data_IF_388376140579
#
_entry.id   IF_388376140579
#
_cell.length_a   1.000
_cell.length_b   1.000
_cell.length_c   1.000
_cell.angle_alpha   90.00
_cell.angle_beta   90.00
_cell.angle_gamma   90.00
#
_symmetry.space_group_name_H-M   'P 1'
#
loop_
_entity.id
_entity.type
_entity.pdbx_description
1 polymer ?
#
# COMPACT_ATOMS: atom_id res chain seq x y z
N UNK A 1 17.13 0.67 -13.23
CA UNK A 1 15.68 1.69 -12.43
C UNK A 1 14.30 1.05 -12.19
N UNK A 2 13.87 0.13 -12.99
CA UNK A 2 12.53 -0.64 -12.09
C UNK A 2 12.71 -1.35 -10.53
N UNK A 3 13.86 -2.23 -10.35
CA UNK A 3 13.99 -2.37 -9.13
C UNK A 3 13.74 -1.27 -7.89
N UNK A 4 14.48 -0.10 -8.19
CA UNK A 4 14.49 1.08 -7.35
C UNK A 4 12.90 1.82 -7.20
N UNK A 5 12.28 1.48 -8.51
CA UNK A 5 11.17 2.82 -8.19
C UNK A 5 10.03 1.51 -7.49
N UNK A 6 10.32 -0.11 -7.92
CA UNK A 6 8.79 -0.67 -7.12
C UNK A 6 9.14 -0.84 -5.60
N UNK A 7 10.63 -0.55 -5.15
CA UNK A 7 10.93 -0.09 -3.55
C UNK A 7 10.28 1.34 -3.51
N UNK A 8 10.12 2.26 -4.15
CA UNK A 8 9.85 3.28 -3.80
C UNK A 8 8.47 3.55 -3.72
N UNK A 9 8.08 3.34 -4.95
CA UNK A 9 6.48 3.07 -5.14
C UNK A 9 5.68 2.22 -3.60
N UNK A 10 6.64 1.35 -3.06
CA UNK A 10 6.19 0.51 -1.93
C UNK A 10 6.02 1.47 -0.92
N UNK A 11 7.12 2.38 -0.33
CA UNK A 11 7.61 2.76 0.56
C UNK A 11 6.27 3.93 0.24
N UNK A 12 6.42 4.92 -0.94
CA UNK A 12 5.64 5.98 -0.95
C UNK A 12 4.34 5.45 -0.63
N UNK A 13 3.44 4.53 -1.31
CA UNK A 13 2.46 4.53 -0.74
C UNK A 13 2.36 4.56 0.98
N UNK A 14 2.79 3.74 1.34
CA UNK A 14 2.79 3.58 3.07
C UNK A 14 3.11 4.28 3.52
N UNK A 15 3.67 5.58 2.58
CA UNK A 15 3.92 7.11 3.42
C UNK A 15 2.63 7.85 3.19
N UNK A 16 2.18 7.40 2.14
CA UNK A 16 0.56 8.27 1.87
C UNK A 16 -0.14 7.82 3.02
N UNK A 17 -0.65 6.74 3.61
CA UNK A 17 -1.46 6.55 4.43
C UNK A 17 -0.43 6.84 5.62
N UNK A 18 0.49 7.15 5.91
CA UNK A 18 1.27 7.88 6.86
C UNK A 18 1.05 8.99 7.07
N UNK A 19 1.12 9.86 6.06
CA UNK A 19 0.60 11.16 6.03
C UNK A 19 -0.62 11.53 6.47
N UNK A 20 -1.44 10.84 6.26
CA UNK A 20 -3.43 11.25 6.27
C UNK A 20 -2.82 10.33 7.79
N UNK A 21 -2.66 9.59 8.43
CA UNK A 21 -2.98 9.09 9.68
C UNK A 21 -1.91 10.45 10.94
N UNK A 22 -0.80 10.42 10.49
CA UNK A 22 -0.28 11.56 11.51
C UNK A 22 -1.19 13.13 11.31
N UNK A 23 -1.51 13.31 9.83
CA UNK A 23 -2.46 14.45 9.75
C UNK A 23 -3.65 14.68 10.76
N UNK A 24 -4.22 13.27 11.02
CA UNK A 24 -5.62 13.23 12.21
C UNK A 24 -5.17 12.93 12.98
N UNK A 25 -3.90 13.07 13.67
CA UNK A 25 -3.36 13.47 15.39
C UNK A 25 -2.97 11.79 15.59
N UNK A 26 -2.65 10.72 14.80
CA UNK A 26 -2.47 8.66 15.17
C UNK A 26 -0.30 9.37 14.99
N UNK A 27 -0.57 8.04 16.22
CA UNK A 27 0.78 7.70 16.07
C UNK A 27 1.20 6.85 15.04
N UNK A 28 2.08 6.88 13.85
CA UNK A 28 2.44 6.22 13.12
C UNK A 28 3.34 5.62 13.09
N UNK A 29 3.91 3.58 12.40
CA UNK A 29 4.73 3.39 12.54
C UNK A 29 4.64 2.69 10.75
N UNK A 30 5.73 2.80 10.25
CA UNK A 30 5.87 2.39 8.85
C UNK A 30 6.73 1.30 9.00
N UNK A 31 6.44 0.36 8.43
CA UNK A 31 7.49 -1.14 8.18
C UNK A 31 7.67 -1.09 6.40
N UNK A 32 8.18 -2.34 6.28
CA UNK A 32 8.38 -1.98 5.15
C UNK A 32 7.53 -2.89 3.52
N UNK A 33 6.36 -3.50 4.36
CA UNK A 33 5.48 -3.96 3.70
C UNK A 33 4.18 -3.77 3.86
N UNK A 34 3.90 -2.81 5.10
CA UNK A 34 2.88 -2.27 5.47
C UNK A 34 3.15 -0.77 6.56
N UNK A 35 2.26 -0.47 6.91
CA UNK A 35 1.96 0.70 7.96
C UNK A 35 1.11 0.59 8.97
N UNK A 36 1.14 0.39 10.88
CA UNK A 36 0.23 0.29 11.41
C UNK A 36 0.28 2.19 12.42
N UNK A 37 -0.59 1.98 12.58
CA UNK A 37 -1.44 3.29 12.95
C UNK A 37 -2.14 3.61 14.44
N UNK A 38 -1.55 4.24 15.16
CA UNK A 38 -2.35 4.29 16.67
C UNK A 38 -2.76 5.41 17.32
N UNK A 39 -3.72 5.85 18.17
CA UNK A 39 -3.78 6.93 19.07
C UNK A 39 -2.54 7.00 19.60
N UNK A 40 -2.48 8.53 19.64
CA UNK A 40 -1.45 8.94 20.57
C UNK A 40 -1.19 8.69 22.13
N UNK A 41 -0.38 7.77 22.48
CA UNK A 41 0.25 7.35 23.81
C UNK A 41 -0.33 6.04 23.93
N UNK A 42 -1.06 5.36 22.90
CA UNK A 42 -1.61 4.03 23.11
C UNK A 42 -0.52 3.15 23.38
N UNK A 43 0.48 3.17 22.76
CA UNK A 43 1.73 2.13 22.71
C UNK A 43 2.01 1.96 24.50
N UNK A 44 2.05 3.28 24.57
CA UNK A 44 2.58 3.54 26.13
C UNK A 44 1.39 3.30 27.28
N UNK A 45 0.30 3.33 27.23
CA UNK A 45 -0.53 2.93 28.26
C UNK A 45 -0.51 1.66 28.64
N UNK A 46 -0.68 1.94 30.14
CA UNK A 46 -0.20 0.88 30.90
C UNK A 46 -1.51 -0.54 30.80
N UNK A 47 -2.74 -0.40 30.60
CA UNK A 47 -3.53 -1.47 30.24
C UNK A 47 -3.62 -2.07 28.62
N UNK A 48 -3.00 -1.41 27.54
CA UNK A 48 -2.72 -1.85 26.55
C UNK A 48 -1.12 -2.48 27.12
N UNK A 49 -0.22 -2.49 27.24
CA UNK A 49 0.86 -2.98 27.95
C UNK A 49 0.64 -4.25 28.54
N UNK A 50 -0.24 -4.07 29.12
CA UNK A 50 -0.60 -5.30 30.41
C UNK A 50 -1.51 -6.34 29.44
N UNK A 51 -2.32 -5.63 28.41
CA UNK A 51 -2.78 -7.00 27.42
C UNK A 51 -2.03 -7.56 27.01
N UNK A 52 -0.51 -6.61 26.01
CA UNK A 52 0.37 -7.13 25.52
C UNK A 52 1.43 -8.55 26.23
N UNK A 53 1.75 -7.82 27.63
CA UNK A 53 2.10 -8.95 28.40
C UNK A 53 1.30 -10.66 28.84
N UNK A 54 0.11 -10.02 28.78
CA UNK A 54 -0.81 -11.31 29.01
C UNK A 54 -1.14 -12.50 27.92
N UNK A 55 -1.18 -11.50 26.35
CA UNK A 55 -0.87 -12.15 25.21
C UNK A 55 0.43 -12.66 24.68
N UNK A 56 1.45 -12.83 25.40
CA UNK A 56 2.68 -12.52 25.09
C UNK A 56 3.18 -13.85 24.79
N UNK A 57 2.82 -15.51 25.91
CA UNK A 57 2.97 -16.10 26.12
C UNK A 57 1.86 -17.00 24.90
N UNK A 58 0.77 -16.70 24.05
CA UNK A 58 -0.27 -17.51 23.73
C UNK A 58 -0.21 -17.35 21.96
N UNK A 59 0.90 -16.39 21.54
CA UNK A 59 0.60 -15.81 19.97
C UNK A 59 0.94 -16.69 19.20
N UNK A 60 1.39 -18.23 19.39
CA UNK A 60 1.06 -18.52 18.65
C UNK A 60 0.10 -20.15 18.55
N UNK A 61 -0.94 -19.82 19.58
CA UNK A 61 -2.09 -20.82 20.43
C UNK A 61 -3.34 -20.47 19.77
N UNK A 62 -3.92 -21.05 19.39
CA UNK A 62 -5.24 -20.81 18.32
C UNK A 62 -6.39 -20.01 19.76
N UNK A 63 -7.15 -18.77 19.53
CA UNK A 63 -7.97 -17.93 20.23
C UNK A 63 -8.70 -19.19 20.96
N UNK A 64 -8.98 -19.81 20.40
CA UNK A 64 -9.91 -20.49 20.96
C UNK A 64 -9.72 -21.54 22.25
N UNK A 65 -8.16 -21.69 22.32
CA UNK A 65 -7.50 -22.98 23.14
C UNK A 65 -7.54 -21.88 24.26
N UNK A 66 -7.68 -20.66 23.98
CA UNK A 66 -6.81 -19.77 25.30
C UNK A 66 -7.81 -20.20 26.69
N UNK A 67 -7.45 -19.62 27.59
CA UNK A 67 -7.70 -19.93 29.30
C UNK A 67 -8.84 -19.03 28.80
N UNK A 68 -10.16 -19.58 29.07
CA UNK A 68 -11.09 -18.49 29.47
C UNK A 68 -10.79 -17.39 30.95
N UNK A 69 -10.12 -17.45 31.61
CA UNK A 69 -9.99 -15.98 32.57
C UNK A 69 -9.18 -15.44 31.72
N UNK A 70 -8.21 -15.87 30.85
CA UNK A 70 -7.98 -14.55 30.46
C UNK A 70 -8.39 -13.95 29.14
N UNK A 71 -9.56 -14.46 28.33
CA UNK A 71 -10.46 -14.16 27.59
C UNK A 71 -11.22 -12.88 28.36
N UNK A 72 -11.99 -13.49 29.79
CA UNK A 72 -12.29 -13.04 30.15
C UNK A 72 -11.52 -11.60 31.00
N UNK A 73 -10.58 -11.73 31.14
CA UNK A 73 -9.24 -10.54 31.72
C UNK A 73 -9.23 -9.46 30.60
N UNK A 74 -8.60 -10.34 29.47
CA UNK A 74 -8.86 -9.42 28.48
C UNK A 74 -9.75 -8.43 27.55
N UNK A 75 -11.23 -9.11 27.69
CA UNK A 75 -12.06 -8.98 27.82
C UNK A 75 -12.62 -7.54 28.43
N UNK A 76 -12.16 -7.61 29.47
CA UNK A 76 -12.69 -6.55 30.67
C UNK A 76 -11.25 -5.32 30.27
N UNK A 77 -10.16 -5.32 30.32
CA UNK A 77 -9.27 -4.28 29.76
C UNK A 77 -9.46 -4.13 28.30
N UNK A 78 -10.25 -4.70 27.18
CA UNK A 78 -10.13 -4.41 25.96
C UNK A 78 -11.18 -2.99 26.14
N UNK A 79 -12.41 -3.48 26.75
CA UNK A 79 -13.66 -2.49 26.74
C UNK A 79 -12.86 -0.99 27.92
N UNK A 80 -12.07 -0.87 28.73
CA UNK A 80 -11.19 0.26 29.01
C UNK A 80 -10.35 0.98 27.73
N UNK A 81 -10.12 0.07 27.13
CA UNK A 81 -8.87 0.62 26.65
C UNK A 81 -10.03 1.61 25.00
N UNK A 82 -10.44 0.70 24.39
CA UNK A 82 -11.48 1.26 23.61
C UNK A 82 -12.47 1.82 23.94
N UNK A 83 -12.68 1.98 25.01
CA UNK A 83 -12.99 3.58 25.65
C UNK A 83 -12.37 4.77 25.47
N UNK A 84 -11.16 4.54 25.92
CA UNK A 84 -10.01 5.96 26.17
C UNK A 84 -9.58 6.00 24.40
N UNK A 85 -9.19 5.48 23.15
CA UNK A 85 -9.19 4.81 22.40
C UNK A 85 -10.13 5.19 21.36
N UNK A 86 -11.06 5.99 20.95
CA UNK A 86 -12.47 4.73 20.10
C UNK A 86 -12.15 4.94 18.80
N UNK A 87 -12.32 3.81 18.31
CA UNK A 87 -12.28 3.51 16.60
C UNK A 87 -13.04 4.55 16.03
N UNK A 88 -12.53 5.38 15.22
CA UNK A 88 -12.84 6.11 13.95
C UNK A 88 -13.30 6.04 12.57
N UNK A 89 -14.44 5.39 12.28
CA UNK A 89 -14.66 4.21 10.75
C UNK A 89 -14.37 5.34 9.79
N UNK A 90 -14.83 6.87 10.10
CA UNK A 90 -13.94 7.88 8.74
C UNK A 90 -12.60 8.22 8.68
N UNK A 91 -11.89 7.98 10.12
CA UNK A 91 -10.51 8.10 9.73
C UNK A 91 -9.66 7.02 9.31
N UNK A 92 -10.24 6.34 9.35
CA UNK A 92 -9.80 4.80 8.81
C UNK A 92 -9.57 4.46 7.31
N UNK A 93 -11.02 5.19 6.94
CA UNK A 93 -11.58 5.15 5.54
C UNK A 93 -10.26 6.50 4.82
N UNK A 94 -10.29 7.88 5.71
CA UNK A 94 -9.17 8.62 5.00
C UNK A 94 -8.05 7.80 5.32
N UNK A 95 -7.40 7.42 6.39
CA UNK A 95 -5.94 6.70 6.37
C UNK A 95 -6.34 5.79 4.82
N UNK A 96 -6.88 4.73 4.81
CA UNK A 96 -6.42 4.10 3.77
C UNK A 96 -7.01 4.27 2.41
N UNK A 97 -7.56 5.64 2.06
CA UNK A 97 -7.35 6.31 0.59
C UNK A 97 -5.99 6.84 1.07
N UNK A 98 -5.05 7.34 1.65
CA UNK A 98 -4.35 7.62 1.85
C UNK A 98 -2.74 7.22 0.27
N UNK A 99 -2.90 5.60 0.40
CA UNK A 99 -1.73 5.09 0.04
C UNK A 99 -2.52 5.24 -1.57
N UNK A 100 -3.40 4.80 -2.39
CA UNK A 100 -3.82 5.35 -3.52
C UNK A 100 -3.81 6.48 -3.97
N UNK A 101 -4.21 7.17 -3.40
CA UNK A 101 -4.61 8.62 -3.32
C UNK A 101 -2.83 9.44 -3.79
N UNK A 102 -1.81 8.73 -3.38
CA UNK A 102 -0.59 8.80 -3.14
C UNK A 102 0.53 8.54 -4.61
N UNK A 103 -0.78 7.15 -4.77
CA UNK A 103 0.17 6.57 -6.13
C UNK A 103 -0.54 7.39 -7.34
N UNK A 104 -1.69 7.48 -7.62
CA UNK A 104 -2.44 8.44 -7.89
C UNK A 104 -2.04 9.50 -8.31
N UNK A 105 -1.50 10.64 -7.17
CA UNK A 105 -1.10 11.90 -7.40
C UNK A 105 0.54 11.97 -7.83
N UNK A 106 1.04 10.86 -7.66
CA UNK A 106 2.60 10.50 -8.16
C UNK A 106 2.46 10.52 -9.47
N UNK A 107 1.39 9.27 -9.92
CA UNK A 107 1.46 9.31 -11.32
C UNK A 107 1.01 10.81 -12.56
N UNK A 108 0.02 11.38 -11.81
CA UNK A 108 -0.44 12.77 -12.23
C UNK A 108 0.50 13.89 -12.71
N UNK A 109 2.23 13.72 -11.45
CA UNK A 109 3.04 14.94 -11.66
C UNK A 109 3.62 14.35 -12.45
N UNK A 110 3.95 12.79 -12.72
CA UNK A 110 4.64 12.38 -13.71
C UNK A 110 4.27 12.82 -15.21
N UNK A 111 2.84 12.31 -15.21
CA UNK A 111 2.43 12.69 -16.53
C UNK A 111 2.33 14.52 -16.94
N UNK A 112 2.59 15.54 -16.12
CA UNK A 112 2.39 16.75 -16.04
C UNK A 112 3.86 17.14 -16.05
N UNK A 113 4.90 16.03 -16.25
CA UNK A 113 6.06 16.78 -15.95
C UNK A 113 6.41 16.50 -18.02
N UNK A 114 6.08 15.32 -18.22
CA UNK A 114 5.93 14.97 -19.74
C UNK A 114 5.32 15.92 -20.50
N UNK A 115 4.04 16.31 -20.23
CA UNK A 115 3.25 17.40 -20.74
C UNK A 115 4.07 18.08 -21.17
N UNK A 116 4.78 18.83 -20.11
CA UNK A 116 4.99 20.40 -20.64
C UNK A 116 6.80 20.11 -21.38
N UNK A 117 7.17 19.10 -21.42
CA UNK A 117 8.15 18.08 -21.84
C UNK A 117 7.81 18.19 -23.47
N UNK A 118 6.97 17.83 -23.71
CA UNK A 118 6.20 16.88 -24.73
C UNK A 118 7.08 17.39 -26.50
N UNK A 119 7.64 18.91 -26.48
CA UNK A 119 8.49 19.31 -27.56
C UNK A 119 9.80 18.57 -27.43
N UNK A 120 10.10 18.48 -26.51
CA UNK A 120 11.97 18.46 -26.09
C UNK A 120 11.94 16.98 -26.35
N UNK A 121 11.11 15.76 -25.79
CA UNK A 121 11.25 14.77 -25.93
C UNK A 121 10.83 13.84 -27.38
N UNK A 122 10.41 14.67 -27.92
CA UNK A 122 10.31 14.00 -29.92
C UNK A 122 11.71 14.28 -30.14
N UNK A 123 12.39 15.00 -29.94
CA UNK A 123 13.88 14.91 -30.09
C UNK A 123 15.15 14.07 -29.83
N UNK A 124 15.05 14.21 -28.21
CA UNK A 124 16.05 13.11 -27.37
C UNK A 124 15.18 13.09 -26.18
N UNK A 125 15.02 11.53 -25.78
CA UNK A 125 14.58 11.45 -24.61
C UNK A 125 15.62 11.29 -23.35
N UNK A 126 15.84 12.46 -22.46
CA UNK A 126 16.35 12.51 -21.49
C UNK A 126 16.07 11.74 -20.20
N UNK A 127 17.07 11.41 -19.37
CA UNK A 127 17.11 10.93 -17.96
C UNK A 127 15.80 11.83 -16.92
N UNK A 128 15.54 12.43 -17.36
CA UNK A 128 14.21 13.05 -16.56
C UNK A 128 13.06 13.08 -17.88
N UNK A 129 12.70 12.31 -18.91
CA UNK A 129 11.53 11.78 -19.13
C UNK A 129 11.82 10.49 -18.65
N UNK A 130 12.33 10.01 -18.68
CA UNK A 130 12.42 8.85 -17.92
C UNK A 130 12.06 8.19 -16.24
N UNK A 131 12.49 9.28 -15.77
CA UNK A 131 12.05 9.56 -14.45
C UNK A 131 10.73 9.98 -14.44
N UNK A 132 10.20 10.83 -14.97
CA UNK A 132 8.72 11.12 -15.23
C UNK A 132 7.97 9.90 -16.32
N UNK A 133 8.32 9.25 -16.54
CA UNK A 133 7.47 8.12 -17.38
C UNK A 133 7.48 6.84 -15.90
N UNK A 134 8.42 6.93 -15.25
CA UNK A 134 8.63 5.83 -14.11
C UNK A 134 7.86 6.40 -12.82
N UNK A 135 7.49 7.69 -12.88
CA UNK A 135 6.27 8.13 -12.30
C UNK A 135 5.06 7.99 -12.43
N UNK A 136 4.35 8.03 -13.58
CA UNK A 136 3.80 7.96 -14.14
C UNK A 136 3.12 6.86 -14.31
N UNK A 137 4.06 6.00 -14.09
CA UNK A 137 3.43 4.23 -13.89
C UNK A 137 3.52 3.70 -12.78
N UNK A 138 3.37 4.43 -11.62
CA UNK A 138 3.25 4.43 -10.26
C UNK A 138 1.69 3.74 -10.02
N UNK A 139 0.68 4.27 -11.35
CA UNK A 139 -0.48 3.82 -11.15
C UNK A 139 -0.48 2.47 -12.04
N UNK A 140 0.46 1.65 -11.96
CA UNK A 140 0.13 -0.23 -12.16
C UNK A 140 -0.20 -0.87 -11.11
N UNK A 141 0.56 0.09 -9.80
CA UNK A 141 -0.21 -0.66 -8.52
C UNK A 141 -1.73 -1.38 -8.83
N UNK A 142 -2.28 -0.23 -8.88
CA UNK A 142 -4.26 -0.46 -9.12
C UNK A 142 -4.35 -1.73 -9.76
N UNK A 143 -3.42 -1.87 -10.98
CA UNK A 143 -3.85 -2.78 -12.07
C UNK A 143 -3.09 -4.21 -11.31
N UNK A 144 -1.70 -4.16 -10.91
CA UNK A 144 -1.19 -5.21 -10.27
C UNK A 144 -2.23 -5.86 -9.24
N UNK A 145 -3.05 -4.96 -8.38
CA UNK A 145 -3.68 -5.19 -6.88
C UNK A 145 -4.94 -6.16 -7.81
N UNK A 146 -5.62 -5.77 -8.44
CA UNK A 146 -6.80 -6.41 -8.88
C UNK A 146 -6.78 -7.17 -9.31
N UNK A 147 -4.99 -7.74 -10.82
CA UNK A 147 -4.95 -8.74 -11.28
C UNK A 147 -4.76 -10.13 -10.13
N UNK A 148 -4.00 -9.56 -9.03
CA UNK A 148 -3.49 -10.72 -8.20
C UNK A 148 -4.47 -11.18 -7.30
N UNK A 149 -5.50 -9.96 -7.04
CA UNK A 149 -6.65 -10.45 -5.82
C UNK A 149 -8.04 -10.76 -7.22
N UNK A 150 -8.12 -10.73 -8.37
CA UNK A 150 -9.06 -11.80 -9.11
C UNK A 150 -8.44 -12.91 -9.61
N UNK A 151 -6.80 -13.13 -9.80
CA UNK A 151 -6.54 -14.32 -9.61
C UNK A 151 -6.60 -15.46 -8.48
N UNK A 152 -6.25 -15.08 -7.03
CA UNK A 152 -6.34 -15.32 -5.74
C UNK A 152 -8.05 -15.81 -5.81
N UNK A 153 -8.89 -14.76 -6.32
CA UNK A 153 -10.44 -15.17 -5.67
C UNK A 153 -10.62 -16.64 -6.96
N UNK A 154 -10.64 -16.41 -8.26
CA UNK A 154 -10.70 -17.76 -8.79
C UNK A 154 -10.17 -19.20 -8.04
N UNK A 155 -8.91 -18.93 -7.70
CA UNK A 155 -8.32 -20.27 -7.79
C UNK A 155 -8.17 -21.00 -6.30
N UNK A 156 -8.16 -20.07 -5.29
CA UNK A 156 -8.42 -20.24 -3.80
C UNK A 156 -9.47 -20.01 -3.16
N UNK A 157 -10.64 -19.22 -3.90
CA UNK A 157 -11.89 -19.26 -3.49
C UNK A 157 -12.05 -18.45 -2.33
N UNK A 158 -10.92 -17.58 -2.27
CA UNK A 158 -10.77 -16.19 -0.79
C UNK A 158 -11.97 -15.44 -0.93
N UNK A 159 -12.60 -15.33 -0.23
CA UNK A 159 -13.44 -14.02 -0.19
C UNK A 159 -13.13 -12.90 0.73
N UNK A 160 -11.95 -12.88 1.65
CA UNK A 160 -11.31 -12.07 2.19
C UNK A 160 -10.21 -11.32 1.27
N UNK A 161 -10.70 -10.00 1.09
CA UNK A 161 -9.95 -9.10 0.11
C UNK A 161 -9.27 -8.09 0.89
N UNK A 162 -7.88 -8.20 1.28
CA UNK A 162 -6.95 -7.06 2.20
C UNK A 162 -6.46 -5.79 1.28
N UNK A 163 -6.77 -5.82 -0.17
CA UNK A 163 -6.07 -4.26 -0.63
C UNK A 163 -7.05 -3.26 -0.70
N UNK A 164 -6.34 -2.24 -0.36
CA UNK A 164 -7.00 -0.89 -0.16
C UNK A 164 -8.04 -0.43 -0.70
N UNK A 165 -8.21 -0.57 -2.07
CA UNK A 165 -9.31 -0.19 -3.15
C UNK A 165 -10.47 -1.21 -2.89
N UNK A 166 -10.43 -2.18 -2.31
CA UNK A 166 -11.46 -3.26 -1.83
C UNK A 166 -11.96 -2.69 -0.51
N UNK A 167 -11.14 -2.74 0.56
CA UNK A 167 -11.38 -2.03 1.83
C UNK A 167 -12.33 -0.49 1.76
N UNK A 168 -11.72 0.10 0.68
CA UNK A 168 -12.40 1.83 0.35
C UNK A 168 -14.08 1.43 -0.11
N UNK A 169 -14.47 0.55 -0.95
CA UNK A 169 -15.69 0.21 -1.53
C UNK A 169 -16.29 -0.45 -0.42
N UNK A 170 -15.85 -1.30 0.43
CA UNK A 170 -17.06 -2.10 1.43
C UNK A 170 -16.83 -0.26 2.55
N UNK A 171 -16.17 0.19 2.88
CA UNK A 171 -15.97 0.60 4.25
C UNK A 171 -17.30 1.96 3.68
N UNK A 172 -17.46 2.34 2.08
CA UNK A 172 -18.77 3.10 1.76
C UNK A 172 -20.17 2.52 1.11
N UNK A 173 -20.01 1.04 1.45
CA UNK A 173 -20.78 0.60 1.51
C UNK A 173 -21.54 -0.01 0.11
N UNK A 174 -20.66 -0.04 -0.78
CA UNK A 174 -20.86 -0.25 -2.10
C UNK A 174 -20.19 -1.65 -2.32
N UNK A 175 -20.48 -2.49 -3.84
CA UNK A 175 -19.39 -3.84 -3.91
C UNK A 175 -18.49 -3.60 -3.91
N UNK A 176 -17.54 -4.52 -3.11
CA UNK A 176 -16.33 -4.87 -2.96
C UNK A 176 -15.13 -4.24 -4.40
N UNK A 177 -15.76 -5.03 -6.16
CA UNK A 177 -15.23 -4.44 -6.43
C UNK A 177 -15.46 -2.96 -7.55
N UNK A 178 -16.30 -2.08 -6.77
CA UNK A 178 -16.45 -1.11 -7.96
C UNK A 178 -15.22 -0.49 -7.78
N UNK A 179 -14.63 0.09 -6.75
CA UNK A 179 -13.49 1.44 -6.76
C UNK A 179 -12.12 0.03 -7.32
N UNK A 180 -12.19 -0.68 -7.02
CA UNK A 180 -10.71 -1.36 -7.87
C UNK A 180 -11.01 -1.40 -9.46
N UNK A 181 -12.23 -1.72 -9.77
CA UNK A 181 -12.41 -1.39 -11.10
C UNK A 181 -12.03 -0.15 -11.91
N UNK A 182 -12.61 0.84 -11.47
CA UNK A 182 -12.31 2.12 -11.55
C UNK A 182 -11.18 2.62 -11.27
N UNK A 183 -10.60 2.30 -10.55
CA UNK A 183 -9.03 2.45 -10.71
C UNK A 183 -8.48 1.61 -11.66
N UNK A 184 -8.33 0.61 -11.66
CA UNK A 184 -7.99 -0.38 -13.03
C UNK A 184 -8.48 0.25 -14.53
N UNK A 185 -9.43 1.13 -14.44
CA UNK A 185 -9.84 1.40 -15.57
C UNK A 185 -9.22 2.81 -15.50
N UNK A 186 -8.87 3.57 -15.22
CA UNK A 186 -7.95 4.85 -14.77
C UNK A 186 -6.76 4.64 -15.05
N UNK A 187 -5.78 3.50 -14.49
CA UNK A 187 -4.59 2.77 -14.63
C UNK A 187 -4.36 2.41 -15.52
N UNK A 188 -5.09 1.67 -16.65
CA UNK A 188 -5.02 0.63 -18.20
C UNK A 188 -4.70 2.09 -19.27
N UNK A 189 -6.13 3.14 -18.97
CA UNK A 189 -5.95 4.34 -19.85
C UNK A 189 -4.71 4.98 -19.13
N UNK A 190 -4.14 5.79 -18.48
CA UNK A 190 -2.50 6.23 -17.83
C UNK A 190 -1.97 5.41 -18.53
N UNK A 191 -1.19 4.03 -18.20
CA UNK A 191 -0.52 3.03 -18.73
C UNK A 191 -0.54 3.08 -20.44
N UNK A 192 -1.63 2.84 -20.83
CA UNK A 192 -1.93 3.02 -22.32
C UNK A 192 -1.32 4.03 -22.90
N UNK A 193 -1.65 5.12 -22.41
CA UNK A 193 -1.09 6.46 -22.78
C UNK A 193 0.09 6.72 -22.62
N UNK A 194 1.33 6.08 -21.44
CA UNK A 194 2.55 6.40 -21.53
C UNK A 194 3.26 5.42 -22.36
N UNK A 195 3.12 4.08 -22.63
CA UNK A 195 3.61 3.49 -23.31
C UNK A 195 3.45 3.43 -25.06
N UNK A 196 2.29 3.48 -25.28
CA UNK A 196 2.13 3.98 -26.90
C UNK A 196 2.42 5.45 -27.49
N UNK A 197 1.83 6.48 -27.02
CA UNK A 197 1.96 7.82 -26.81
C UNK A 197 3.68 8.42 -26.21
N UNK A 198 4.11 7.77 -25.10
CA UNK A 198 4.84 8.96 -24.74
C UNK A 198 6.72 7.72 -25.00
N UNK A 199 6.84 6.98 -24.80
CA UNK A 199 7.41 5.87 -24.85
C UNK A 199 8.43 5.71 -26.49
N UNK A 200 9.31 5.85 -27.01
CA UNK A 200 9.21 5.80 -28.40
C UNK A 200 9.63 4.51 -28.62
N UNK A 201 9.50 4.07 -30.01
CA UNK A 201 9.02 2.54 -30.43
C UNK A 201 10.34 1.85 -30.26
N UNK A 202 11.25 2.41 -30.59
CA UNK A 202 12.71 1.98 -30.39
C UNK A 202 13.46 1.25 -28.99
N UNK A 203 12.45 2.07 -27.95
CA UNK A 203 12.84 1.53 -26.32
C UNK A 203 11.57 0.49 -25.86
N UNK A 204 10.50 0.44 -26.49
CA UNK A 204 9.22 -0.26 -25.88
C UNK A 204 9.50 -1.59 -25.84
N UNK A 205 10.42 -2.35 -26.70
CA UNK A 205 10.18 -3.71 -26.08
C UNK A 205 11.58 -3.92 -24.75
N UNK A 206 12.37 -3.07 -24.86
CA UNK A 206 13.66 -3.54 -24.04
C UNK A 206 12.80 -2.58 -22.37
N UNK A 207 11.75 -1.72 -22.78
CA UNK A 207 11.09 -1.69 -21.66
C UNK A 207 9.96 -2.64 -21.19
N UNK A 208 9.14 -3.26 -21.80
CA UNK A 208 8.91 -4.56 -20.75
C UNK A 208 9.48 -5.54 -20.52
N UNK A 209 10.92 -5.87 -21.68
CA UNK A 209 11.47 -6.96 -20.81
C UNK A 209 12.54 -6.33 -19.49
N UNK A 210 12.70 -5.53 -19.67
CA UNK A 210 13.20 -4.85 -18.34
C UNK A 210 12.30 -4.48 -17.23
N UNK A 211 11.45 -4.18 -17.60
CA UNK A 211 9.64 -4.03 -16.84
C UNK A 211 9.89 -5.46 -15.85
N UNK A 212 9.14 -6.80 -17.10
CA UNK A 212 9.25 -7.90 -16.34
C UNK A 212 10.54 -8.35 -15.14
N UNK A 213 11.44 -8.41 -15.46
CA UNK A 213 12.54 -9.00 -15.13
C UNK A 213 12.90 -7.77 -13.81
N UNK A 214 12.94 -6.68 -14.10
CA UNK A 214 13.19 -5.53 -12.85
C UNK A 214 12.03 -5.47 -12.15
N UNK A 215 10.89 -5.71 -12.13
CA UNK A 215 9.86 -5.61 -11.34
C UNK A 215 10.07 -6.78 -10.09
N UNK A 216 10.15 -8.13 -11.28
CA UNK A 216 9.78 -9.19 -10.47
C UNK A 216 11.12 -8.98 -9.26
N UNK A 217 12.08 -9.17 -10.04
CA UNK A 217 13.59 -8.77 -9.35
C UNK A 217 13.02 -7.98 -8.04
N UNK A 218 12.78 -6.63 -8.50
CA UNK A 218 12.57 -5.21 -7.15
C UNK A 218 11.78 -6.33 -6.44
N UNK A 219 10.32 -7.06 -6.65
CA UNK A 219 9.22 -7.68 -5.37
C UNK A 219 9.82 -8.68 -4.69
N UNK A 220 10.82 -8.92 -5.56
CA UNK A 220 11.40 -10.37 -4.14
C UNK A 220 12.78 -9.96 -3.73
N UNK A 221 13.71 -9.00 -4.40
CA UNK A 221 14.91 -8.23 -3.18
C UNK A 221 14.03 -7.72 -2.29
N UNK A 222 12.86 -6.67 -2.43
CA UNK A 222 12.34 -5.84 -1.06
C UNK A 222 12.16 -7.16 -0.17
N UNK A 223 11.08 -7.38 -0.81
CA UNK A 223 10.20 -8.46 0.14
C UNK A 223 10.62 -9.44 0.99
N UNK A 224 11.86 -10.42 -0.06
CA UNK A 224 12.60 -11.36 0.27
C UNK A 224 13.69 -10.90 1.31
N UNK A 225 14.74 -9.98 1.32
CA UNK A 225 15.51 -9.55 1.98
C UNK A 225 15.96 -8.53 2.77
N UNK A 226 16.00 -7.26 2.03
CA UNK A 226 16.35 -5.85 1.67
C UNK A 226 15.34 -4.98 2.96
N UNK A 227 14.08 -5.25 2.73
CA UNK A 227 13.12 -4.29 3.48
C UNK A 227 12.91 -4.87 4.76
N UNK A 228 13.68 -6.32 5.52
CA UNK A 228 13.36 -6.87 6.60
C UNK A 228 14.52 -6.58 7.10
N UNK A 229 15.72 -6.87 5.98
CA UNK A 229 17.37 -6.14 6.85
C UNK A 229 16.84 -4.50 7.46
N UNK A 230 15.97 -3.43 6.45
CA UNK A 230 16.44 -2.62 6.57
C UNK A 230 15.12 -1.98 8.76
N UNK A 231 14.57 -2.69 8.31
CA UNK A 231 13.26 -2.60 9.12
C UNK A 231 13.52 -3.34 10.09
N UNK A 232 13.54 -4.36 10.30
CA UNK A 232 14.05 -5.57 11.59
C UNK A 232 15.61 -5.15 11.84
N UNK A 233 16.43 -4.00 11.44
CA UNK A 233 17.22 -3.10 12.70
C UNK A 233 17.13 -2.18 13.49
N UNK A 234 15.52 -2.37 14.09
CA UNK A 234 14.90 -1.55 14.76
C UNK A 234 14.68 -1.98 15.98
N UNK A 235 14.49 -3.73 15.87
CA UNK A 235 14.05 -4.16 17.36
C UNK A 235 15.13 -4.49 18.20
#
# INVERSE_FOLDING_TARGET
MFILFTIIGTLSHELGHAAVANFLGYDTKVSYSSMSWNHSGFDNDEDVKKMQRLTKGYLNIDYDEWPVELKLNLERLGKKVIKKYPYNKSHDLLITIGGPAQTIFTSFIGLVILYFRRKEWKIDFKITDWLAVFMSLFILREIFNFISTSFSSLIHSKTNFNGDEYRISVMLGYNEWLIPFLTLLLSLTISYYVFFKIIPIKYRFTFIVSGLIGGVSGFAIWFGFLGKVIFNSQL
#
